data_IF_533265489312
#
_entry.id   IF_533265489312
#
_cell.length_a   1.000
_cell.length_b   1.000
_cell.length_c   1.000
_cell.angle_alpha   90.00
_cell.angle_beta   90.00
_cell.angle_gamma   90.00
#
_symmetry.space_group_name_H-M   'P 1'
#
loop_
_entity.id
_entity.type
_entity.pdbx_description
1 polymer ?
#
# COMPACT_ATOMS: atom_id res chain seq x y z
N UNK A 1 -20.65 -9.23 -46.09
CA UNK A 1 -19.70 -8.44 -45.13
C UNK A 1 -20.38 -7.33 -44.08
N UNK A 2 -20.74 -7.80 -42.90
CA UNK A 2 -21.47 -7.13 -41.93
C UNK A 2 -20.43 -6.17 -41.70
N UNK A 3 -20.49 -4.48 -41.81
CA UNK A 3 -20.07 -3.72 -40.75
C UNK A 3 -20.40 -3.53 -40.13
N UNK A 4 -19.18 -3.91 -38.93
CA UNK A 4 -19.01 -3.26 -37.58
C UNK A 4 -19.09 -1.79 -37.38
N UNK A 5 -20.33 -1.31 -37.01
CA UNK A 5 -20.44 0.09 -36.09
C UNK A 5 -19.34 0.21 -35.09
N UNK A 6 -18.08 0.21 -35.24
CA UNK A 6 -17.26 0.19 -34.19
C UNK A 6 -17.32 1.84 -33.17
N UNK A 7 -18.43 1.88 -32.65
CA UNK A 7 -18.81 3.19 -32.01
C UNK A 7 -17.74 2.43 -30.58
N UNK A 8 -16.87 3.10 -29.82
CA UNK A 8 -15.96 2.74 -28.62
C UNK A 8 -16.84 2.67 -28.31
N UNK A 9 -17.10 1.42 -27.10
CA UNK A 9 -17.91 1.22 -26.26
C UNK A 9 -17.32 1.64 -24.86
N UNK A 10 -17.85 2.43 -23.88
CA UNK A 10 -17.03 3.06 -22.79
C UNK A 10 -16.66 2.02 -21.70
N UNK A 11 -15.30 2.01 -21.31
CA UNK A 11 -14.73 1.23 -20.64
C UNK A 11 -15.43 1.01 -19.58
N UNK A 12 -15.55 -0.35 -19.43
CA UNK A 12 -16.59 -0.63 -18.13
C UNK A 12 -16.10 -0.79 -16.67
N UNK A 13 -16.11 -0.39 -15.58
CA UNK A 13 -15.48 -0.44 -14.49
C UNK A 13 -14.67 -2.16 -14.05
N UNK A 14 -15.25 -3.29 -14.39
CA UNK A 14 -14.76 -4.42 -13.99
C UNK A 14 -13.78 -4.40 -15.46
N UNK A 15 -13.61 -3.79 -16.95
CA UNK A 15 -12.25 -3.96 -17.62
C UNK A 15 -11.43 -3.06 -17.18
N UNK A 16 -11.87 -1.81 -16.50
CA UNK A 16 -10.88 -1.06 -16.09
C UNK A 16 -9.92 -1.42 -14.68
N UNK A 17 -10.50 -2.52 -13.60
CA UNK A 17 -9.96 -2.92 -12.26
C UNK A 17 -8.85 -3.88 -12.76
N UNK A 18 -9.78 -4.96 -14.45
CA UNK A 18 -8.40 -6.10 -14.42
C UNK A 18 -7.52 -5.69 -14.75
N UNK A 19 -7.24 -4.21 -15.05
CA UNK A 19 -5.73 -3.56 -15.53
C UNK A 19 -5.05 -3.13 -14.23
N UNK A 20 -5.62 -2.66 -12.57
CA UNK A 20 -4.93 -2.61 -12.27
C UNK A 20 -3.69 -2.91 -11.60
N UNK A 21 -3.41 -4.00 -11.38
CA UNK A 21 -2.84 -5.29 -10.70
C UNK A 21 -1.02 -4.81 -11.87
N UNK A 22 -1.41 -4.79 -13.37
CA UNK A 22 0.02 -3.99 -14.04
C UNK A 22 0.17 -3.12 -13.76
N UNK A 23 -0.84 -2.06 -13.66
CA UNK A 23 -0.65 -0.31 -13.45
C UNK A 23 0.80 -0.50 -12.24
N UNK A 24 -0.06 -0.82 -10.92
CA UNK A 24 0.42 -0.98 -10.01
C UNK A 24 2.00 -2.25 -9.95
N UNK A 25 1.97 -2.87 -10.55
CA UNK A 25 3.33 -4.20 -10.30
C UNK A 25 4.42 -3.65 -10.77
N UNK A 26 4.64 -2.38 -11.96
CA UNK A 26 5.61 -1.89 -12.19
C UNK A 26 6.20 -0.82 -11.06
N UNK A 27 6.03 -1.03 -9.94
CA UNK A 27 6.43 0.11 -9.10
C UNK A 27 5.99 1.86 -9.39
N UNK A 28 5.32 1.83 -10.65
CA UNK A 28 4.63 3.01 -10.51
C UNK A 28 3.67 3.67 -9.49
N UNK A 29 3.90 5.08 -9.35
CA UNK A 29 3.01 5.48 -8.85
C UNK A 29 1.23 5.49 -9.36
N UNK A 30 0.70 4.80 -10.19
CA UNK A 30 -0.84 4.34 -10.33
C UNK A 30 -0.79 5.66 -11.39
N UNK A 31 0.50 5.89 -12.47
CA UNK A 31 0.31 6.81 -13.75
C UNK A 31 0.18 6.03 -14.67
N UNK A 32 -1.44 6.65 -15.18
CA UNK A 32 -2.58 6.11 -16.22
C UNK A 32 -1.81 7.23 -17.31
N UNK A 33 -1.43 6.14 -18.44
CA UNK A 33 -0.87 7.18 -19.67
C UNK A 33 -1.60 6.29 -21.01
N UNK A 34 -2.51 5.32 -20.57
CA UNK A 34 -3.51 5.28 -21.66
C UNK A 34 -5.17 6.19 -21.69
N UNK A 35 -5.49 7.23 -22.80
CA UNK A 35 -6.54 8.04 -22.86
C UNK A 35 -7.78 7.48 -22.50
N UNK A 36 -8.00 6.19 -22.60
CA UNK A 36 -9.40 5.50 -22.51
C UNK A 36 -9.13 5.15 -20.63
N UNK A 37 -8.68 4.37 -20.12
CA UNK A 37 -8.25 5.02 -18.96
C UNK A 37 -8.70 5.76 -17.95
N UNK A 38 -8.24 6.89 -18.90
CA UNK A 38 -8.04 8.59 -18.00
C UNK A 38 -9.62 8.68 -18.20
N UNK A 39 -9.92 9.09 -19.38
CA UNK A 39 -11.24 8.87 -19.60
C UNK A 39 -12.42 8.32 -18.19
N UNK A 40 -12.34 7.07 -18.25
CA UNK A 40 -13.09 6.32 -17.30
C UNK A 40 -12.96 7.08 -16.09
N UNK A 41 -11.50 7.66 -15.29
CA UNK A 41 -11.45 7.83 -14.26
C UNK A 41 -11.79 9.36 -14.07
N UNK A 42 -12.52 9.90 -15.27
CA UNK A 42 -12.74 11.51 -15.16
C UNK A 42 -14.40 11.06 -15.02
N UNK A 43 -14.89 10.57 -15.29
CA UNK A 43 -16.20 9.88 -15.45
C UNK A 43 -16.87 9.10 -14.73
N UNK A 44 -16.34 8.23 -13.83
CA UNK A 44 -16.07 7.28 -12.97
C UNK A 44 -15.63 7.78 -11.82
N UNK A 45 -16.09 8.31 -10.97
CA UNK A 45 -16.14 8.55 -9.76
C UNK A 45 -15.55 7.31 -8.49
N UNK A 46 -16.43 6.07 -8.31
CA UNK A 46 -16.10 5.30 -7.96
C UNK A 46 -14.69 4.63 -8.49
N UNK A 47 -13.99 4.63 -9.68
CA UNK A 47 -13.14 4.36 -10.06
C UNK A 47 -11.73 5.34 -9.52
N UNK A 48 -12.06 6.18 -9.64
CA UNK A 48 -11.04 7.79 -9.04
C UNK A 48 -10.78 7.07 -7.82
N UNK A 49 -12.07 7.13 -6.65
CA UNK A 49 -11.96 6.54 -5.64
C UNK A 49 -10.49 5.08 -5.08
N UNK A 50 -11.01 4.33 -6.03
CA UNK A 50 -10.06 3.10 -5.89
C UNK A 50 -8.88 3.46 -6.04
N UNK A 51 -8.46 3.73 -7.29
CA UNK A 51 -7.20 4.61 -7.49
C UNK A 51 -6.49 5.50 -6.38
N UNK A 52 -7.19 6.17 -5.88
CA UNK A 52 -6.55 7.08 -4.88
C UNK A 52 -6.80 6.21 -3.80
N UNK A 53 -7.33 5.17 -3.62
CA UNK A 53 -7.20 4.60 -1.91
C UNK A 53 -5.86 3.88 -2.63
N UNK A 54 -5.93 2.69 -3.21
CA UNK A 54 -4.45 2.32 -3.99
C UNK A 54 -3.09 2.60 -4.00
N UNK A 55 -2.91 4.11 -4.22
CA UNK A 55 -2.50 4.92 -4.42
C UNK A 55 -1.57 5.02 -2.57
N UNK A 56 -2.71 5.61 -1.67
CA UNK A 56 -2.69 5.93 -0.38
C UNK A 56 -1.98 4.31 0.07
N UNK A 57 -2.42 2.93 -0.10
CA UNK A 57 -2.00 1.87 0.53
C UNK A 57 -0.71 1.77 0.03
N UNK A 58 0.00 1.99 -1.12
CA UNK A 58 1.49 1.81 -1.64
C UNK A 58 2.09 2.64 -1.23
N UNK A 59 1.68 4.00 -1.42
CA UNK A 59 2.48 5.17 -0.29
C UNK A 59 2.86 4.10 1.68
N UNK A 60 2.13 4.20 2.04
CA UNK A 60 2.15 3.47 3.17
C UNK A 60 2.50 2.21 3.50
N UNK A 61 2.56 1.29 2.22
CA UNK A 61 3.55 0.57 2.33
C UNK A 61 4.65 0.16 2.04
N UNK A 62 5.24 1.44 1.32
CA UNK A 62 6.94 2.29 0.97
C UNK A 62 7.01 2.60 2.65
N UNK A 63 6.56 3.34 3.42
CA UNK A 63 7.12 3.71 4.37
C UNK A 63 7.61 2.35 5.51
N UNK A 64 6.61 1.43 5.35
CA UNK A 64 6.69 0.47 6.32
C UNK A 64 7.78 -0.64 5.37
N UNK A 65 8.47 -0.72 4.87
CA UNK A 65 9.34 -1.17 3.44
C UNK A 65 10.78 -0.67 3.82
N UNK A 66 10.75 1.02 4.52
CA UNK A 66 11.74 1.71 4.38
C UNK A 66 13.06 0.36 5.79
N UNK A 67 14.38 0.23 5.35
CA UNK A 67 14.72 -0.59 6.29
C UNK A 67 14.72 0.16 7.94
N UNK A 68 14.16 -0.48 8.38
CA UNK A 68 13.98 -0.39 10.06
C UNK A 68 15.21 -0.56 10.74
N UNK A 69 16.71 0.52 11.07
CA UNK A 69 17.42 0.77 11.41
C UNK A 69 17.22 -0.03 13.25
N UNK A 70 17.49 -1.33 12.77
CA UNK A 70 17.10 -1.86 13.81
C UNK A 70 18.54 -1.82 15.01
N UNK A 71 18.13 -1.39 16.40
CA UNK A 71 19.45 -0.76 17.08
C UNK A 71 20.37 -2.04 17.42
N UNK A 72 21.43 -1.45 17.65
CA UNK A 72 22.48 -2.93 17.39
C UNK A 72 22.12 -3.87 18.84
N UNK A 73 22.74 -5.20 18.99
CA UNK A 73 22.60 -5.95 20.33
C UNK A 73 22.98 -5.25 21.81
N UNK A 74 23.65 -4.38 21.43
CA UNK A 74 24.53 -4.09 22.81
C UNK A 74 23.55 -3.07 23.38
N UNK A 75 22.99 -2.09 22.47
CA UNK A 75 22.04 -1.13 22.58
C UNK A 75 20.64 -2.00 23.70
N UNK A 76 20.38 -3.04 22.91
CA UNK A 76 19.11 -3.97 23.52
C UNK A 76 19.18 -4.71 24.66
N UNK A 77 20.68 -4.67 24.98
CA UNK A 77 21.55 -5.55 26.04
C UNK A 77 21.38 -4.52 27.47
N UNK A 78 22.03 -3.24 26.78
CA UNK A 78 21.85 -2.02 27.68
C UNK A 78 19.96 -1.85 28.56
N UNK A 79 19.13 -2.00 27.55
CA UNK A 79 17.71 -1.74 28.08
C UNK A 79 17.28 -2.69 28.66
N UNK A 80 17.68 -4.10 28.34
CA UNK A 80 17.45 -5.26 29.52
C UNK A 80 18.16 -5.81 30.67
N UNK A 81 19.64 -4.88 31.01
CA UNK A 81 20.39 -4.60 32.36
C UNK A 81 19.36 -3.57 32.92
N UNK A 82 19.16 -2.25 32.27
CA UNK A 82 18.58 -1.13 32.82
C UNK A 82 17.21 -2.02 33.50
N UNK A 83 16.60 -2.13 32.85
CA UNK A 83 14.80 -3.18 33.18
C UNK A 83 15.03 -3.52 34.45
N UNK A 84 16.20 -4.73 34.36
CA UNK A 84 16.57 -5.51 35.15
C UNK A 84 16.81 -4.70 37.10
N UNK A 85 17.66 -3.68 36.46
CA UNK A 85 18.24 -2.98 37.89
C UNK A 85 17.32 -2.25 38.28
N UNK A 86 16.01 -2.07 37.95
CA UNK A 86 15.11 -1.19 37.97
C UNK A 86 13.93 -1.82 38.49
N UNK A 87 14.22 -1.46 39.96
CA UNK A 87 12.87 -2.16 40.98
C UNK A 87 11.05 -1.87 40.75
N UNK A 88 10.92 -0.76 39.79
CA UNK A 88 9.47 -0.39 39.43
C UNK A 88 9.82 -1.26 38.86
N UNK A 89 10.03 -2.24 37.99
CA UNK A 89 9.62 -3.50 36.97
C UNK A 89 9.94 -4.97 36.79
N UNK A 90 10.51 -4.57 38.35
CA UNK A 90 10.71 -5.61 39.09
C UNK A 90 9.31 -6.76 39.53
N UNK A 91 8.74 -7.18 38.53
CA UNK A 91 7.10 -8.03 38.72
C UNK A 91 7.91 -9.17 40.18
N UNK A 92 7.01 -8.28 41.03
CA UNK A 92 6.99 -9.39 42.10
C UNK A 92 6.78 -10.84 42.09
N UNK A 93 8.36 -11.48 41.78
CA UNK A 93 8.05 -13.20 41.64
C UNK A 93 8.05 -13.30 43.19
N UNK A 94 6.48 -13.39 43.82
CA UNK A 94 6.29 -13.93 44.93
C UNK A 94 6.40 -15.21 44.92
N UNK A 95 7.54 -15.52 45.06
CA UNK A 95 7.46 -16.81 46.21
C UNK A 95 6.25 -17.31 46.71
N UNK A 96 6.11 -18.83 46.36
CA UNK A 96 6.10 -20.16 47.38
C UNK A 96 5.84 -21.36 46.73
#
# INVERSE_FOLDING_TARGET
MTLHNSSPKPLSCAEFQEQLPDLFAAGGNGYINDPDLLEHLRTCANCSALVRDLQYIADQAKQLLQPTHEPSDNVWKKIQEGLASDSSYAVERNEK
#
